data_IF_980026347916
#
_entry.id   IF_980026347916
#
_cell.length_a   1.000
_cell.length_b   1.000
_cell.length_c   1.000
_cell.angle_alpha   90.00
_cell.angle_beta   90.00
_cell.angle_gamma   90.00
#
_symmetry.space_group_name_H-M   'P 1'
#
loop_
_entity.id
_entity.type
_entity.pdbx_description
1 polymer ?
#
# COMPACT_ATOMS: atom_id res chain seq x y z
N UNK A 1 -10.28 -19.10 -14.49
CA UNK A 1 -9.46 -17.29 -13.94
C UNK A 1 -10.94 -16.98 -13.37
N UNK A 2 -11.89 -17.05 -13.57
CA UNK A 2 -12.96 -16.37 -12.96
C UNK A 2 -12.67 -16.98 -11.37
N UNK A 3 -12.50 -18.11 -10.63
CA UNK A 3 -12.21 -18.56 -9.55
C UNK A 3 -11.26 -17.43 -8.73
N UNK A 4 -10.10 -17.43 -9.43
CA UNK A 4 -8.91 -16.58 -8.76
C UNK A 4 -9.44 -15.19 -7.94
N UNK A 5 -10.15 -14.16 -8.68
CA UNK A 5 -10.69 -13.29 -8.18
C UNK A 5 -11.85 -12.93 -7.15
N UNK A 6 -12.52 -14.59 -7.10
CA UNK A 6 -13.18 -14.43 -6.28
C UNK A 6 -12.55 -14.55 -4.50
N UNK A 7 -11.66 -14.85 -4.67
CA UNK A 7 -10.90 -15.23 -3.38
C UNK A 7 -11.08 -13.47 -2.58
N UNK A 8 -10.79 -12.35 -3.08
CA UNK A 8 -11.49 -11.31 -2.31
C UNK A 8 -12.79 -10.41 -2.34
N UNK A 9 -13.10 -10.37 -2.35
CA UNK A 9 -13.93 -9.16 -1.87
C UNK A 9 -13.91 -7.95 -2.15
N UNK A 10 -13.94 -7.06 -3.49
CA UNK A 10 -13.20 -5.83 -4.04
C UNK A 10 -14.17 -5.17 -4.98
N UNK A 11 -13.53 -4.09 -4.57
CA UNK A 11 -13.90 -2.95 -6.00
C UNK A 11 -13.63 -2.85 -6.98
N UNK A 12 -13.31 -2.50 -8.32
CA UNK A 12 -12.58 -2.39 -8.94
C UNK A 12 -13.62 -0.81 -9.76
N UNK A 13 -12.39 0.51 -9.83
CA UNK A 13 -13.28 1.84 -10.84
C UNK A 13 -12.07 2.13 -12.04
N UNK A 14 -12.49 2.05 -12.86
CA UNK A 14 -11.68 1.62 -14.54
C UNK A 14 -11.21 3.46 -14.30
N UNK A 15 -10.90 4.00 -14.50
CA UNK A 15 -9.26 4.65 -15.06
C UNK A 15 -10.38 6.03 -16.04
N UNK A 16 -10.49 7.38 -15.94
CA UNK A 16 -11.68 8.23 -16.22
C UNK A 16 -10.76 9.12 -16.95
N UNK A 17 -9.84 9.28 -17.26
CA UNK A 17 -8.63 9.74 -18.01
C UNK A 17 -7.28 9.37 -18.72
N UNK A 18 -6.62 10.05 -18.65
CA UNK A 18 -5.10 9.08 -19.28
C UNK A 18 -4.18 8.73 -18.37
N UNK A 19 -4.48 8.42 -16.83
CA UNK A 19 -3.64 8.23 -16.28
C UNK A 19 -3.93 6.84 -16.25
N UNK A 20 -2.61 5.96 -16.49
CA UNK A 20 -2.58 4.55 -16.56
C UNK A 20 -2.13 4.11 -15.15
N UNK A 21 -2.12 5.00 -14.52
CA UNK A 21 -2.03 4.08 -13.14
C UNK A 21 -3.44 3.25 -12.51
N UNK A 22 -2.75 2.56 -11.73
CA UNK A 22 -3.93 1.62 -10.34
C UNK A 22 -3.69 1.93 -9.28
N UNK A 23 -4.24 2.45 -8.53
CA UNK A 23 -3.67 2.57 -7.14
C UNK A 23 -4.66 1.10 -6.53
N UNK A 24 -4.14 0.63 -6.08
CA UNK A 24 -4.31 -0.70 -4.75
C UNK A 24 -4.29 0.20 -3.49
N UNK A 25 -6.10 -0.25 -2.94
CA UNK A 25 -6.77 1.00 -2.05
C UNK A 25 -6.13 -0.59 -0.71
N UNK A 26 -5.35 -0.82 0.11
CA UNK A 26 -5.22 -1.50 1.12
C UNK A 26 -5.88 -0.78 2.38
N UNK A 27 -7.02 -1.42 3.26
CA UNK A 27 -7.66 -0.89 4.23
C UNK A 27 -7.02 -1.10 5.62
N UNK A 28 -7.18 -0.27 6.50
CA UNK A 28 -6.96 -0.54 7.87
C UNK A 28 -7.23 -1.85 8.47
N UNK A 29 -7.08 -2.81 9.73
CA UNK A 29 -8.10 -3.18 10.51
C UNK A 29 -9.17 -2.68 10.57
N UNK A 30 -10.01 -3.57 10.46
CA UNK A 30 -11.64 -3.33 10.62
C UNK A 30 -12.35 -2.93 9.63
N UNK A 31 -11.70 -2.03 8.15
CA UNK A 31 -12.26 -1.86 7.18
C UNK A 31 -12.34 -2.90 6.07
N UNK A 32 -13.10 -2.26 4.60
CA UNK A 32 -13.47 -3.06 4.06
C UNK A 32 -12.93 -2.41 2.36
N UNK A 33 -13.38 -2.92 1.65
CA UNK A 33 -13.21 -2.74 0.32
C UNK A 33 -14.32 -0.96 0.04
N UNK A 34 -14.35 -0.78 0.37
CA UNK A 34 -15.13 0.57 0.42
C UNK A 34 -14.38 1.62 0.93
N UNK A 35 -13.74 1.36 2.03
CA UNK A 35 -13.07 2.48 2.80
C UNK A 35 -12.39 3.67 2.50
N UNK A 36 -11.27 2.94 1.42
CA UNK A 36 -10.60 4.03 1.04
C UNK A 36 -10.92 4.77 -0.69
N UNK A 37 -11.80 4.20 -0.71
CA UNK A 37 -12.49 4.91 -2.25
C UNK A 37 -12.22 6.02 -2.50
N UNK A 38 -12.74 6.69 -1.65
CA UNK A 38 -12.44 8.44 -1.43
C UNK A 38 -11.09 8.90 -1.43
N UNK A 39 -10.25 8.03 -0.83
CA UNK A 39 -8.80 8.54 -0.62
C UNK A 39 -8.30 8.50 -1.71
N UNK A 40 -8.01 7.21 -2.50
CA UNK A 40 -7.80 6.91 -3.61
C UNK A 40 -8.47 7.98 -4.77
N UNK A 41 -9.53 8.74 -4.91
CA UNK A 41 -9.99 9.80 -5.60
C UNK A 41 -9.51 10.86 -5.56
N UNK A 42 -9.05 11.18 -4.09
CA UNK A 42 -8.85 12.48 -3.67
C UNK A 42 -6.94 12.39 -4.38
N UNK A 43 -6.26 11.23 -4.26
CA UNK A 43 -5.01 10.90 -4.50
C UNK A 43 -4.36 10.88 -5.90
N UNK A 44 -5.23 10.03 -6.86
CA UNK A 44 -5.43 9.87 -8.13
C UNK A 44 -6.43 10.15 -8.84
N UNK A 45 -7.33 11.34 -9.37
CA UNK A 45 -8.96 11.40 -9.57
C UNK A 45 -8.80 10.55 -10.97
N UNK A 46 -7.88 9.95 -11.63
CA UNK A 46 -7.87 9.83 -13.05
C UNK A 46 -7.49 8.63 -12.92
N UNK A 47 -6.76 7.77 -12.21
CA UNK A 47 -6.30 6.96 -12.04
C UNK A 47 -7.50 5.57 -11.51
N UNK A 48 -7.22 4.08 -12.10
CA UNK A 48 -7.89 3.29 -11.80
C UNK A 48 -7.59 3.02 -10.24
N UNK A 49 -8.33 2.61 -9.66
CA UNK A 49 -8.81 1.98 -8.21
C UNK A 49 -9.05 0.52 -8.09
N UNK A 50 -8.13 -0.26 -7.46
CA UNK A 50 -8.39 -1.56 -7.28
C UNK A 50 -8.16 -2.11 -5.73
N UNK A 51 -9.66 -1.84 -5.26
CA UNK A 51 -9.38 -1.99 -3.09
C UNK A 51 -10.14 -3.42 -2.93
N UNK A 52 -9.40 -4.07 -2.56
CA UNK A 52 -9.85 -5.44 -1.60
C UNK A 52 -10.18 -5.56 -0.43
N UNK A 53 -10.97 -6.17 0.33
CA UNK A 53 -11.16 -6.38 1.22
C UNK A 53 -10.12 -7.51 2.06
N UNK A 54 -9.41 -7.28 2.96
CA UNK A 54 -8.81 -8.28 3.32
C UNK A 54 -9.68 -9.51 3.93
N UNK A 55 -8.80 -10.92 3.86
CA UNK A 55 -9.90 -11.83 3.75
C UNK A 55 -9.75 -12.42 5.41
N UNK A 56 -8.63 -11.93 6.22
CA UNK A 56 -8.45 -12.29 7.76
C UNK A 56 -9.65 -12.06 8.50
N UNK A 57 -10.50 -12.67 9.38
CA UNK A 57 -11.24 -12.04 10.49
C UNK A 57 -10.82 -11.91 11.85
N UNK A 58 -10.48 -10.41 12.16
CA UNK A 58 -10.17 -10.58 13.83
C UNK A 58 -11.25 -10.11 14.85
N UNK A 59 -11.88 -11.00 15.03
CA UNK A 59 -12.74 -10.65 16.33
C UNK A 59 -14.29 -10.14 15.18
N UNK A 60 -14.34 -10.70 13.92
CA UNK A 60 -15.28 -9.71 13.24
C UNK A 60 -14.76 -8.90 12.38
N UNK A 61 -13.52 -7.88 12.26
CA UNK A 61 -12.91 -7.08 11.99
C UNK A 61 -12.01 -7.81 10.86
N UNK A 62 -12.09 -7.00 9.27
CA UNK A 62 -11.38 -7.36 8.70
C UNK A 62 -9.81 -7.57 8.62
N UNK A 63 -9.27 -8.00 7.89
CA UNK A 63 -7.74 -7.71 8.21
C UNK A 63 -6.95 -8.24 6.71
N UNK A 64 -5.71 -8.05 6.57
CA UNK A 64 -5.13 -8.77 5.13
C UNK A 64 -4.42 -9.90 5.92
N UNK A 65 -3.55 -9.52 7.10
CA UNK A 65 -3.13 -10.61 7.70
C UNK A 65 -3.34 -10.89 9.18
N UNK A 66 -2.88 -11.90 9.59
CA UNK A 66 -3.07 -12.02 11.36
C UNK A 66 -2.31 -11.57 12.30
N UNK A 67 -2.23 -10.69 13.33
CA UNK A 67 -1.34 -10.48 14.77
C UNK A 67 -1.53 -11.81 15.83
N UNK A 68 -0.10 -11.19 16.13
CA UNK A 68 -0.61 -12.38 17.84
C UNK A 68 -0.99 -11.45 18.79
N UNK A 69 -0.26 -9.86 18.72
CA UNK A 69 -1.45 -8.83 19.54
C UNK A 69 -1.21 -7.53 18.87
N UNK A 70 -1.40 -6.38 19.40
CA UNK A 70 -0.83 -5.20 19.06
C UNK A 70 0.41 -4.96 19.00
N UNK A 71 1.06 -4.64 17.53
CA UNK A 71 2.55 -4.41 17.36
C UNK A 71 3.36 -5.58 16.93
N UNK A 72 2.31 -6.76 17.17
CA UNK A 72 3.31 -8.07 17.20
C UNK A 72 2.68 -8.76 15.83
N UNK A 73 3.14 -8.69 14.72
CA UNK A 73 2.92 -9.19 13.77
C UNK A 73 3.03 -10.67 13.23
N UNK A 74 1.91 -11.89 12.90
CA UNK A 74 1.77 -13.05 12.44
C UNK A 74 3.29 -12.82 11.27
N UNK A 75 4.22 -12.84 10.98
CA UNK A 75 5.18 -12.89 9.53
C UNK A 75 5.26 -14.15 8.88
N UNK A 76 4.97 -15.48 9.40
CA UNK A 76 4.29 -16.26 8.67
C UNK A 76 3.19 -15.56 8.21
N UNK A 77 1.86 -15.72 8.48
CA UNK A 77 0.51 -15.03 7.41
C UNK A 77 0.70 -14.45 6.79
N UNK A 78 1.29 -13.52 6.91
CA UNK A 78 1.89 -12.20 6.52
C UNK A 78 2.75 -12.37 5.01
N UNK A 79 3.48 -13.48 4.98
CA UNK A 79 4.03 -13.59 3.92
C UNK A 79 3.08 -15.07 3.33
N UNK A 80 2.51 -15.76 3.67
CA UNK A 80 1.19 -16.34 2.89
C UNK A 80 0.60 -15.32 2.44
N UNK A 81 -0.14 -14.84 3.08
CA UNK A 81 -0.99 -13.77 2.23
C UNK A 81 -0.91 -12.74 1.04
N UNK A 82 0.87 -12.64 1.50
CA UNK A 82 1.19 -11.75 0.66
C UNK A 82 1.35 -12.29 -0.58
N UNK A 83 1.62 -13.59 -0.77
CA UNK A 83 2.12 -14.34 -2.23
C UNK A 83 0.37 -14.73 -2.70
N UNK A 84 -0.46 -15.33 -1.87
CA UNK A 84 -1.72 -15.27 -2.02
C UNK A 84 -2.48 -13.61 -2.84
N UNK A 85 -2.01 -12.32 -2.16
CA UNK A 85 -2.45 -11.24 -3.03
C UNK A 85 -1.48 -10.98 -4.51
N UNK A 86 -0.49 -11.23 -4.30
CA UNK A 86 0.25 -10.94 -5.48
C UNK A 86 -0.31 -11.37 -7.08
N UNK A 87 -0.54 -13.02 -6.32
CA UNK A 87 -1.14 -13.86 -7.31
C UNK A 87 -2.41 -13.19 -7.35
N UNK A 88 -3.35 -12.77 -6.85
CA UNK A 88 -4.55 -12.11 -7.39
C UNK A 88 -4.57 -11.09 -7.98
N UNK A 89 -3.47 -10.15 -7.55
CA UNK A 89 -3.30 -8.92 -8.49
C UNK A 89 -3.11 -9.04 -10.32
N UNK A 90 -2.17 -9.96 -10.49
CA UNK A 90 -2.38 -10.54 -11.99
C UNK A 90 -3.37 -11.39 -12.45
N UNK A 91 -4.46 -11.64 -11.28
CA UNK A 91 -6.10 -12.10 -12.49
C UNK A 91 -6.68 -10.98 -12.38
N UNK A 92 -6.43 -10.01 -11.69
CA UNK A 92 -7.01 -8.79 -11.62
C UNK A 92 -6.79 -7.56 -12.51
N UNK A 93 -5.62 -7.52 -12.89
CA UNK A 93 -5.23 -6.95 -14.09
C UNK A 93 -5.27 -7.54 -15.50
N UNK A 94 -5.67 -8.95 -15.64
CA UNK A 94 -5.80 -9.87 -17.00
C UNK A 94 -7.17 -9.45 -16.73
N UNK A 95 -8.33 -9.28 -15.88
CA UNK A 95 -9.48 -9.27 -15.89
C UNK A 95 -10.64 -8.33 -16.26
N UNK A 96 -9.63 -6.68 -15.65
CA UNK A 96 -9.77 -5.48 -15.94
C UNK A 96 -8.88 -4.32 -16.80
N UNK A 97 -7.97 -5.26 -16.90
CA UNK A 97 -7.14 -4.81 -19.00
C UNK A 97 -6.47 -3.68 -17.73
N UNK A 98 -6.03 -3.52 -16.68
CA UNK A 98 -5.02 -2.59 -16.50
C UNK A 98 -3.74 -2.86 -16.56
N UNK A 99 -2.88 -1.67 -16.57
CA UNK A 99 -0.92 -2.31 -16.27
C UNK A 99 -0.42 -2.42 -14.88
N UNK A 100 -0.48 -3.98 -15.06
CA UNK A 100 0.15 -4.62 -13.93
C UNK A 100 1.64 -3.66 -13.48
N UNK A 101 2.56 -3.33 -14.50
CA UNK A 101 3.63 -2.68 -14.30
C UNK A 101 3.56 -1.33 -13.32
N UNK A 102 2.11 -0.69 -13.91
CA UNK A 102 1.73 0.53 -13.22
C UNK A 102 0.91 0.46 -11.99
N UNK A 103 1.16 -0.21 -11.01
CA UNK A 103 -0.01 -0.60 -10.00
C UNK A 103 1.03 0.07 -8.48
N UNK A 104 0.17 1.48 -8.06
CA UNK A 104 0.96 2.04 -6.72
C UNK A 104 0.11 1.81 -5.50
N UNK A 105 0.47 1.41 -4.74
CA UNK A 105 -0.37 0.63 -3.47
C UNK A 105 -0.47 1.99 -2.48
N UNK A 106 -1.81 2.23 -2.12
CA UNK A 106 -2.11 3.16 -1.50
C UNK A 106 -2.51 2.11 0.28
N UNK A 107 -1.73 2.35 1.28
CA UNK A 107 -2.18 1.16 2.15
C UNK A 107 -2.27 2.15 3.65
N UNK A 108 -3.87 1.77 4.53
CA UNK A 108 -3.23 2.25 5.89
C UNK A 108 -3.10 1.52 7.13
N UNK A 109 -2.28 1.41 8.34
CA UNK A 109 -1.90 0.70 8.52
C UNK A 109 -1.81 -0.84 8.78
N UNK A 110 -2.69 -2.06 8.92
CA UNK A 110 -2.54 -3.35 8.27
C UNK A 110 -2.65 -3.34 6.70
N UNK A 111 -2.84 -2.58 6.12
CA UNK A 111 -2.97 -2.44 4.59
C UNK A 111 -1.31 -1.97 4.19
N UNK A 112 -1.24 -0.83 5.03
CA UNK A 112 0.19 -0.44 4.60
C UNK A 112 1.25 -1.53 5.00
N UNK A 113 1.61 -1.89 6.12
CA UNK A 113 1.99 -3.23 6.58
C UNK A 113 1.93 -4.70 5.57
N UNK A 114 0.74 -4.82 4.75
CA UNK A 114 0.46 -5.47 3.38
C UNK A 114 1.68 -4.97 2.07
N UNK A 115 1.18 -3.81 1.90
CA UNK A 115 2.16 -2.99 1.01
C UNK A 115 3.73 -2.96 0.85
N UNK A 116 3.50 -2.89 2.16
CA UNK A 116 5.31 -3.04 2.35
C UNK A 116 5.78 -4.08 2.27
N UNK A 117 5.18 -5.71 2.83
CA UNK A 117 5.53 -6.71 2.52
C UNK A 117 5.43 -6.88 1.49
N UNK A 118 4.38 -6.39 0.10
CA UNK A 118 4.52 -6.86 -0.98
C UNK A 118 5.94 -6.52 -1.57
N UNK A 119 6.35 -5.03 -1.10
CA UNK A 119 7.47 -4.18 -1.98
C UNK A 119 8.93 -5.23 -1.51
N UNK A 120 8.96 -5.81 -0.10
CA UNK A 120 9.73 -6.51 0.45
C UNK A 120 10.35 -7.81 -0.41
N UNK A 121 9.11 -8.60 -0.69
CA UNK A 121 8.67 -10.10 -0.91
C UNK A 121 8.77 -10.02 -2.63
N UNK A 122 8.30 -8.85 -3.77
CA UNK A 122 7.87 -9.20 -4.79
C UNK A 122 7.78 -7.73 -5.13
N UNK A 123 9.31 -7.16 -5.30
CA UNK A 123 9.46 -5.32 -5.77
C UNK A 123 9.16 -5.44 -7.16
N UNK A 124 8.87 -6.31 -7.89
CA UNK A 124 8.47 -6.02 -9.31
C UNK A 124 6.94 -6.01 -9.43
N UNK A 125 6.33 -5.94 -8.37
CA UNK A 125 4.54 -5.97 -8.25
C UNK A 125 4.12 -4.64 -8.16
N UNK A 126 4.55 -4.14 -7.87
CA UNK A 126 4.74 -2.53 -7.37
C UNK A 126 5.30 -1.43 -7.70
N UNK A 127 4.60 -0.37 -8.56
CA UNK A 127 5.77 1.18 -9.19
C UNK A 127 6.11 1.62 -8.26
N UNK A 128 5.75 1.55 -6.82
CA UNK A 128 5.27 2.64 -5.80
C UNK A 128 4.33 2.25 -4.70
N UNK A 129 5.11 3.18 -3.82
CA UNK A 129 3.70 2.86 -2.23
C UNK A 129 3.55 4.44 -1.53
N UNK A 130 2.41 4.19 -1.26
CA UNK A 130 2.04 5.30 -0.17
C UNK A 130 1.39 4.86 1.03
N UNK A 131 2.43 4.59 2.16
CA UNK A 131 2.58 4.22 2.94
C UNK A 131 2.01 4.86 4.53
N UNK A 132 0.30 5.00 5.06
CA UNK A 132 -0.01 5.76 6.41
C UNK A 132 0.37 4.64 7.33
N UNK A 133 0.96 5.30 8.26
CA UNK A 133 1.19 4.62 9.31
C UNK A 133 1.96 2.89 9.60
N UNK A 134 2.67 2.57 8.80
CA UNK A 134 3.51 1.96 8.33
C UNK A 134 3.98 1.22 10.18
N UNK A 135 4.39 -0.31 10.02
CA UNK A 135 5.82 -0.64 10.88
C UNK A 135 6.45 -1.46 9.86
N UNK A 136 7.41 -1.53 10.51
CA UNK A 136 8.77 -2.58 9.61
C UNK A 136 8.46 -4.01 10.05
N UNK A 137 7.68 -4.56 8.57
CA UNK A 137 7.24 -5.64 9.46
C UNK A 137 8.09 -7.18 9.32
N UNK A 138 9.38 -7.51 8.54
CA UNK A 138 9.95 -7.78 8.74
C UNK A 138 11.27 -7.16 7.63
N UNK A 139 13.05 -8.10 7.70
CA UNK A 139 14.06 -7.49 7.07
C UNK A 139 14.36 -8.24 6.21
N UNK A 140 14.14 -8.40 4.68
CA UNK A 140 14.64 -9.66 4.02
C UNK A 140 15.73 -10.20 4.13
N UNK A 141 15.54 -11.38 3.67
CA UNK A 141 16.69 -12.74 4.24
C UNK A 141 17.85 -12.33 2.95
N UNK A 142 17.03 -12.41 1.20
CA UNK A 142 17.83 -12.30 0.50
C UNK A 142 18.22 -10.53 0.13
N UNK A 143 19.25 -10.40 -0.65
CA UNK A 143 19.25 -9.40 -1.51
C UNK A 143 18.19 -8.91 -2.51
N UNK A 144 17.69 -7.87 -2.62
CA UNK A 144 16.53 -7.22 -3.38
C UNK A 144 16.74 -5.78 -3.63
N UNK A 145 15.91 -5.01 -4.79
CA UNK A 145 16.39 -3.91 -4.97
C UNK A 145 15.15 -3.31 -5.33
N UNK A 146 15.05 -1.82 -4.86
CA UNK A 146 13.85 -1.57 -4.94
C UNK A 146 14.59 0.17 -5.52
N UNK A 147 15.02 0.00 -6.31
CA UNK A 147 15.57 1.27 -7.05
C UNK A 147 14.80 1.37 -8.17
N UNK A 148 14.21 2.88 -8.65
CA UNK A 148 13.66 3.05 -8.99
C UNK A 148 11.93 3.22 -8.63
N UNK A 149 11.89 2.82 -7.55
CA UNK A 149 10.70 2.30 -6.43
C UNK A 149 10.69 3.91 -5.58
N UNK A 150 9.42 4.67 -5.83
CA UNK A 150 9.28 5.94 -4.82
C UNK A 150 8.02 5.69 -3.91
N UNK A 151 8.42 5.85 -3.24
CA UNK A 151 7.67 5.59 -1.37
C UNK A 151 7.00 6.47 -0.98
N UNK A 152 6.27 6.91 -0.58
CA UNK A 152 6.08 8.01 0.41
C UNK A 152 5.12 7.17 2.34
N UNK A 153 5.96 7.56 2.82
CA UNK A 153 5.28 7.30 3.89
C UNK A 153 4.60 8.51 5.52
N UNK A 154 3.67 8.36 5.90
CA UNK A 154 2.99 9.11 5.95
C UNK A 154 2.71 8.83 7.73
N UNK A 155 3.37 9.49 8.48
CA UNK A 155 3.84 8.76 10.21
C UNK A 155 2.85 10.09 10.77
N UNK A 156 2.52 9.66 12.01
CA UNK A 156 1.66 10.26 13.30
C UNK A 156 2.52 10.54 14.46
N UNK A 157 3.04 11.98 14.56
CA UNK A 157 4.04 12.29 15.89
C UNK A 157 3.20 12.06 17.20
N UNK A 158 1.85 11.69 17.32
CA UNK A 158 1.01 11.46 18.80
C UNK A 158 0.72 9.74 18.48
N UNK A 159 0.93 9.12 17.46
CA UNK A 159 0.46 7.75 17.35
C UNK A 159 0.77 6.77 18.63
N UNK A 160 -0.18 6.01 19.33
CA UNK A 160 -0.06 5.46 20.14
C UNK A 160 0.02 4.06 19.50
N UNK A 161 -0.06 3.47 18.36
CA UNK A 161 -0.39 2.08 18.25
C UNK A 161 1.20 1.53 17.23
N UNK A 162 1.71 2.81 16.59
CA UNK A 162 2.70 2.56 15.52
C UNK A 162 3.94 3.55 16.02
N UNK A 163 4.80 2.83 17.27
CA UNK A 163 6.04 3.58 17.79
C UNK A 163 6.82 4.54 16.71
N UNK A 164 7.14 5.80 17.10
CA UNK A 164 8.06 6.39 16.31
C UNK A 164 8.91 5.94 15.39
N UNK A 165 10.07 4.59 16.15
CA UNK A 165 10.86 4.23 15.65
C UNK A 165 10.27 3.67 13.95
N UNK A 166 9.31 3.14 14.19
CA UNK A 166 9.00 2.38 13.14
C UNK A 166 9.10 3.16 11.78
N UNK A 167 8.56 3.97 11.48
CA UNK A 167 8.55 4.55 10.32
C UNK A 167 9.94 5.70 9.88
N UNK A 168 10.98 5.42 10.33
CA UNK A 168 12.31 6.17 10.93
C UNK A 168 12.74 4.96 10.25
N UNK A 169 12.97 3.97 11.02
CA UNK A 169 13.64 2.89 10.69
C UNK A 169 13.27 1.91 8.88
N UNK A 170 12.04 2.16 8.93
CA UNK A 170 11.11 1.92 7.73
C UNK A 170 11.73 2.70 6.44
N UNK A 171 11.73 4.03 6.43
CA UNK A 171 12.42 4.75 5.70
C UNK A 171 14.00 4.67 5.21
N UNK A 172 14.72 3.81 6.35
CA UNK A 172 16.02 4.13 6.35
C UNK A 172 16.27 2.20 5.45
N UNK A 173 15.36 1.38 6.07
CA UNK A 173 15.60 0.54 5.40
C UNK A 173 15.26 0.31 3.84
N UNK A 174 14.30 0.99 3.05
CA UNK A 174 13.89 0.81 2.20
C UNK A 174 14.73 1.94 1.10
N UNK A 175 15.37 3.01 1.48
CA UNK A 175 16.19 3.93 1.15
C UNK A 175 17.94 2.90 1.16
N UNK A 176 18.07 2.15 1.87
CA UNK A 176 19.10 1.05 2.00
C UNK A 176 18.89 0.01 0.73
N UNK A 177 17.60 -0.50 0.57
CA UNK A 177 17.81 -1.35 -0.48
C UNK A 177 17.67 -0.09 -1.96
N UNK A 178 17.59 0.72 -1.98
CA UNK A 178 17.66 2.14 -3.46
C UNK A 178 16.22 2.33 -3.53
N UNK A 179 14.86 2.77 -2.46
CA UNK A 179 14.05 3.63 -3.19
C UNK A 179 14.63 4.59 -2.99
N UNK A 180 13.44 5.58 -3.53
CA UNK A 180 13.19 6.94 -2.89
C UNK A 180 12.12 7.38 -2.82
N UNK A 181 12.59 7.68 -1.07
CA UNK A 181 11.67 7.23 0.24
C UNK A 181 11.41 8.91 0.58
N UNK A 182 10.22 9.71 0.57
CA UNK A 182 9.51 10.68 1.03
C UNK A 182 8.91 10.10 2.80
N UNK A 183 9.60 10.63 3.59
CA UNK A 183 8.81 10.47 5.17
C UNK A 183 8.53 11.52 5.24
N UNK A 184 6.86 11.57 5.97
CA UNK A 184 6.47 13.27 5.99
C UNK A 184 5.67 12.65 8.00
N UNK A 185 5.88 13.33 8.69
CA UNK A 185 5.63 13.11 9.93
C UNK A 185 4.47 14.13 10.12
N UNK A 186 3.33 14.37 11.08
CA UNK A 186 2.09 14.81 10.63
C UNK A 186 1.77 15.05 12.41
N UNK A 187 1.35 16.16 13.09
CA UNK A 187 0.95 16.54 14.28
C UNK A 187 0.16 15.80 14.67
N UNK A 188 -0.16 14.79 14.42
CA UNK A 188 -1.31 13.78 14.44
C UNK A 188 -1.62 12.13 15.21
N UNK A 189 -2.59 11.72 15.57
CA UNK A 189 -2.66 10.36 15.93
C UNK A 189 -1.89 8.99 14.56
N UNK A 190 -3.08 7.95 15.33
CA UNK A 190 -3.16 6.90 14.47
C UNK A 190 -3.79 7.18 13.17
N UNK A 191 -5.18 7.62 13.55
CA UNK A 191 -5.99 8.47 12.68
C UNK A 191 -5.43 9.21 11.15
N UNK A 192 -5.69 8.76 10.33
CA UNK A 192 -5.40 10.24 8.50
C UNK A 192 -6.21 11.19 8.91
N UNK A 193 -5.30 12.05 8.57
CA UNK A 193 -5.71 13.53 8.66
C UNK A 193 -5.37 13.91 7.15
N UNK A 194 -6.29 15.61 7.13
CA UNK A 194 -6.27 16.17 6.05
C UNK A 194 -4.84 16.41 5.62
N UNK A 195 -3.98 17.06 6.04
CA UNK A 195 -2.75 17.13 6.23
C UNK A 195 -1.63 16.04 5.44
N UNK A 196 -2.41 14.90 5.77
CA UNK A 196 -1.28 13.88 5.27
C UNK A 196 -1.68 13.23 4.12
N UNK A 197 -3.16 13.76 3.99
CA UNK A 197 -3.31 13.32 2.52
C UNK A 197 -3.29 14.59 1.73
N UNK A 198 -3.17 15.89 1.70
CA UNK A 198 -2.45 16.60 0.78
C UNK A 198 -1.37 16.11 0.17
N UNK A 199 -0.54 16.10 1.68
CA UNK A 199 0.70 15.54 1.07
C UNK A 199 1.41 14.21 0.13
N UNK A 200 0.63 13.61 0.70
CA UNK A 200 0.43 12.36 -0.57
C UNK A 200 -0.26 12.62 -1.57
N UNK A 201 -0.92 13.56 -1.97
CA UNK A 201 -1.32 13.78 -2.56
C UNK A 201 -0.17 14.94 -3.77
N UNK A 202 0.50 15.75 -3.83
CA UNK A 202 1.29 16.46 -3.98
C UNK A 202 2.82 15.21 -3.89
N UNK A 203 3.10 14.15 -3.22
CA UNK A 203 4.40 13.89 -3.64
C UNK A 203 3.31 12.61 -4.96
N UNK A 204 2.38 12.50 -5.28
CA UNK A 204 1.82 11.47 -6.20
C UNK A 204 1.71 12.60 -7.66
N UNK A 205 1.85 13.96 -7.62
CA UNK A 205 1.40 14.58 -8.57
C UNK A 205 2.91 15.26 -9.08
N UNK A 206 4.14 15.25 -8.42
CA UNK A 206 5.12 15.43 -8.48
C UNK A 206 6.01 14.13 -9.49
N UNK A 207 5.70 12.92 -9.36
CA UNK A 207 5.95 11.58 -10.08
C UNK A 207 5.15 11.06 -11.13
N UNK A 208 4.21 12.08 -11.12
CA UNK A 208 3.16 12.38 -12.68
C UNK A 208 4.19 13.09 -13.04
N UNK A 209 4.60 14.19 -13.25
CA UNK A 209 5.33 15.40 -13.78
C UNK A 209 6.68 15.04 -14.13
N UNK A 210 7.69 14.00 -13.20
CA UNK A 210 8.84 13.50 -13.77
C UNK A 210 8.87 12.46 -14.47
N UNK A 211 7.80 11.51 -14.32
CA UNK A 211 7.37 10.48 -15.65
C UNK A 211 7.50 11.37 -17.17
N UNK A 212 6.28 11.91 -17.22
CA UNK A 212 6.07 12.68 -18.47
C UNK A 212 7.11 13.65 -18.90
N UNK A 213 7.99 14.24 -18.18
CA UNK A 213 9.49 14.59 -18.64
C UNK A 213 10.47 13.72 -19.20
N UNK A 214 10.09 12.53 -19.22
CA UNK A 214 11.09 11.53 -19.34
C UNK A 214 10.73 10.51 -20.56
N UNK A 215 9.57 11.13 -21.09
CA UNK A 215 8.97 10.36 -23.03
C UNK A 215 9.13 11.49 -23.73
#
# INVERSE_FOLDING_TARGET
MADALNTYVHRYLAPQGDDRRTLLLLHGTGGDENDLIQLGQMLAPDAGLLSPRGTVSENGAARFFRRHAEGVLDIPDLHARTKDLVAWLGAAAAQYGFDATKIIAAGFSNGANMATSIMLSSPETLAGAILFRPMVPFIPESPISLADKRVFIGAGESDTLVPKTHPDRLAELLRALGADVTLKWQPTGHALSRPDVSAAYEWMEAGREDAASRE
#
